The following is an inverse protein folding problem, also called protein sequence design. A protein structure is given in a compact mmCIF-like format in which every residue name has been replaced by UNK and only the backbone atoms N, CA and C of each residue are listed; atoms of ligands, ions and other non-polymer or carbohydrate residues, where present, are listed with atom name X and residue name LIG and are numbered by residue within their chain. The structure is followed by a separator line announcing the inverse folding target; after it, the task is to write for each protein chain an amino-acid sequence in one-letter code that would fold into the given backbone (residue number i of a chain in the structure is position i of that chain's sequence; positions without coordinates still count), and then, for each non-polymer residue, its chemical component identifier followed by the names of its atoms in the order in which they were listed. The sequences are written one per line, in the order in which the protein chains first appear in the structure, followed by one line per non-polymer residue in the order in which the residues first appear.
data_IF_129354571366
#
_entry.id   IF_129354571366
#
_cell.length_a   1.000
_cell.length_b   1.000
_cell.length_c   1.000
_cell.angle_alpha   90.00
_cell.angle_beta   90.00
_cell.angle_gamma   90.00
#
_symmetry.space_group_name_H-M   'P 1'
#
loop_
_entity.id
_entity.type
_entity.pdbx_description
1 polymer ?
#
# COMPACT_ATOMS: atom_id res chain seq x y z
N UNK A 1 -9.12 -10.51 -27.98
CA UNK A 1 -7.60 -9.92 -27.83
C UNK A 1 -7.45 -8.37 -27.78
N UNK A 2 -7.89 -8.00 -29.34
CA UNK A 2 -7.67 -6.34 -29.47
C UNK A 2 -8.39 -5.32 -28.81
N UNK A 3 -9.47 -5.80 -28.39
CA UNK A 3 -9.98 -5.17 -27.24
C UNK A 3 -9.46 -5.17 -25.74
N UNK A 4 -8.80 -6.00 -25.37
CA UNK A 4 -8.29 -6.05 -24.13
C UNK A 4 -7.03 -5.51 -24.01
N UNK A 5 -6.19 -5.50 -25.14
CA UNK A 5 -4.57 -4.44 -25.46
C UNK A 5 -5.30 -2.85 -25.62
N UNK A 6 -6.11 -2.23 -26.50
CA UNK A 6 -6.97 -0.75 -26.61
C UNK A 6 -7.25 -0.46 -25.17
N UNK A 7 -8.20 -1.15 -24.08
CA UNK A 7 -8.25 -0.99 -22.87
C UNK A 7 -7.60 -0.23 -21.95
N UNK A 8 -5.87 -1.62 -22.15
CA UNK A 8 -4.59 -1.43 -21.55
C UNK A 8 -3.81 -0.09 -22.25
N UNK A 9 -3.71 0.17 -23.28
CA UNK A 9 -3.21 1.73 -24.05
C UNK A 9 -3.42 2.66 -23.21
N UNK A 10 -5.16 2.48 -23.15
CA UNK A 10 -6.29 3.75 -22.68
C UNK A 10 -6.02 3.82 -21.18
N UNK A 11 -6.07 2.90 -20.59
CA UNK A 11 -5.62 3.02 -18.89
C UNK A 11 -4.33 3.47 -18.37
N UNK A 12 -3.31 3.45 -19.44
CA UNK A 12 -1.91 4.03 -19.24
C UNK A 12 -1.74 5.37 -19.91
N UNK A 13 -3.25 5.92 -20.03
CA UNK A 13 -3.12 7.49 -20.46
C UNK A 13 -3.16 8.14 -18.66
N UNK A 14 -2.49 9.55 -18.39
CA UNK A 14 -2.85 10.14 -17.10
C UNK A 14 -4.04 11.22 -17.14
N UNK A 15 -3.98 11.27 -18.05
CA UNK A 15 -5.42 12.37 -18.25
C UNK A 15 -6.40 12.17 -19.82
N UNK A 16 -7.57 11.00 -18.96
CA UNK A 16 -8.48 10.30 -19.92
C UNK A 16 -9.55 11.88 -20.33
N UNK A 17 -9.87 11.96 -21.27
CA UNK A 17 -10.39 12.83 -22.37
C UNK A 17 -11.87 12.39 -22.06
N UNK A 18 -12.72 12.95 -22.57
CA UNK A 18 -14.05 12.85 -22.19
C UNK A 18 -14.37 11.68 -22.77
N UNK A 19 -14.12 11.45 -24.02
CA UNK A 19 -14.07 9.86 -24.74
C UNK A 19 -13.98 8.88 -24.09
N UNK A 20 -12.97 8.61 -23.53
CA UNK A 20 -12.56 7.71 -22.62
C UNK A 20 -13.73 6.75 -21.98
N UNK A 21 -14.72 7.79 -21.59
CA UNK A 21 -16.12 7.23 -20.61
C UNK A 21 -16.52 6.49 -21.77
N UNK A 22 -16.86 6.85 -22.55
CA UNK A 22 -17.42 6.03 -23.61
C UNK A 22 -17.35 4.68 -24.22
N UNK A 23 -15.67 4.84 -24.58
CA UNK A 23 -14.98 3.48 -24.73
C UNK A 23 -15.04 2.55 -23.66
N UNK A 24 -14.81 3.15 -22.03
CA UNK A 24 -14.40 2.10 -21.28
C UNK A 24 -15.94 1.58 -20.89
N UNK A 25 -17.06 2.55 -21.52
CA UNK A 25 -18.31 1.39 -21.53
C UNK A 25 -18.51 0.62 -22.54
N UNK A 26 -18.13 0.83 -23.35
CA UNK A 26 -18.20 0.35 -24.44
C UNK A 26 -17.71 -1.72 -23.98
N UNK A 27 -15.75 -1.21 -23.97
CA UNK A 27 -15.23 -2.35 -23.61
C UNK A 27 -16.41 -2.97 -22.44
N UNK A 28 -16.63 -2.65 -21.21
CA UNK A 28 -17.62 -2.82 -20.01
C UNK A 28 -18.67 -4.00 -20.58
N UNK A 29 -19.13 -3.42 -21.48
CA UNK A 29 -20.15 -4.16 -22.99
C UNK A 29 -20.15 -5.18 -23.01
N UNK A 30 -18.81 -5.38 -23.82
CA UNK A 30 -18.25 -6.34 -24.49
C UNK A 30 -17.98 -7.57 -24.23
N UNK A 31 -17.11 -7.23 -22.43
CA UNK A 31 -16.72 -8.41 -21.73
C UNK A 31 -17.90 -8.90 -20.89
N UNK A 32 -19.13 -7.99 -20.80
CA UNK A 32 -19.92 -8.59 -20.18
C UNK A 32 -20.77 -9.54 -21.11
N UNK A 33 -21.32 -9.14 -22.33
CA UNK A 33 -21.72 -9.98 -23.22
C UNK A 33 -21.15 -11.45 -23.55
N UNK A 34 -19.82 -11.26 -23.67
CA UNK A 34 -18.78 -12.74 -23.76
C UNK A 34 -19.00 -13.64 -23.02
N UNK A 35 -18.58 -13.06 -21.49
CA UNK A 35 -19.13 -13.91 -20.59
C UNK A 35 -20.53 -14.31 -19.69
N UNK A 36 -21.18 -13.16 -20.49
CA UNK A 36 -22.76 -13.72 -20.84
C UNK A 36 -22.91 -15.31 -21.33
N UNK A 37 -22.18 -15.03 -22.84
CA UNK A 37 -22.74 -16.36 -23.64
C UNK A 37 -22.17 -17.41 -23.07
N UNK A 38 -20.92 -17.13 -22.79
CA UNK A 38 -19.56 -18.42 -21.71
C UNK A 38 -20.86 -19.01 -20.89
N UNK A 39 -21.79 -18.24 -20.15
CA UNK A 39 -22.50 -18.59 -18.90
C UNK A 39 -23.74 -19.33 -19.47
N UNK A 40 -24.22 -18.90 -20.38
CA UNK A 40 -25.18 -19.45 -21.09
C UNK A 40 -25.05 -20.75 -22.31
N UNK A 41 -24.40 -21.12 -22.12
CA UNK A 41 -23.53 -21.99 -23.02
C UNK A 41 -23.12 -23.55 -22.26
N UNK A 42 -22.37 -22.55 -20.96
CA UNK A 42 -21.82 -23.58 -19.97
C UNK A 42 -22.71 -23.87 -18.69
N UNK A 43 -23.85 -23.42 -18.70
CA UNK A 43 -24.81 -23.65 -17.41
C UNK A 43 -23.91 -22.37 -16.43
N UNK A 44 -24.69 -21.56 -15.72
CA UNK A 44 -24.34 -21.31 -14.40
C UNK A 44 -24.12 -22.19 -13.15
N UNK A 45 -24.83 -22.93 -12.53
CA UNK A 45 -24.19 -23.94 -11.45
C UNK A 45 -24.98 -25.06 -11.40
N UNK A 46 -26.11 -25.65 -12.23
CA UNK A 46 -26.29 -26.85 -12.35
C UNK A 46 -26.17 -27.78 -13.33
N UNK A 47 -25.44 -28.22 -13.22
CA UNK A 47 -24.78 -29.51 -14.72
C UNK A 47 -23.30 -29.89 -14.27
N UNK A 48 -22.67 -31.61 -15.09
CA UNK A 48 -21.84 -31.47 -14.85
C UNK A 48 -20.35 -30.78 -15.15
N UNK A 49 -20.85 -29.58 -16.16
CA UNK A 49 -19.64 -28.85 -17.12
C UNK A 49 -19.88 -27.15 -16.26
N UNK A 50 -19.73 -27.15 -15.37
CA UNK A 50 -20.27 -25.64 -14.29
C UNK A 50 -19.25 -24.67 -15.06
N UNK A 51 -19.75 -23.57 -15.25
CA UNK A 51 -19.25 -22.07 -15.82
C UNK A 51 -18.19 -21.88 -14.40
N UNK A 52 -18.49 -22.42 -13.53
CA UNK A 52 -17.65 -21.83 -11.70
C UNK A 52 -16.35 -23.10 -11.82
N UNK A 53 -16.01 -24.08 -12.26
CA UNK A 53 -15.22 -25.07 -12.15
C UNK A 53 -13.88 -24.44 -12.06
N UNK A 54 -13.69 -23.95 -13.23
CA UNK A 54 -12.70 -23.39 -14.09
C UNK A 54 -12.27 -22.19 -12.97
N UNK A 55 -11.09 -21.84 -12.60
CA UNK A 55 -10.46 -20.73 -11.41
C UNK A 55 -10.24 -19.83 -12.20
N UNK A 56 -10.09 -19.63 -13.80
CA UNK A 56 -9.63 -18.20 -14.91
C UNK A 56 -11.27 -18.14 -14.65
N UNK A 57 -12.29 -18.62 -14.52
CA UNK A 57 -13.41 -18.01 -15.37
C UNK A 57 -14.09 -17.19 -13.90
N UNK A 58 -13.78 -17.69 -12.57
CA UNK A 58 -13.64 -16.91 -11.64
C UNK A 58 -13.54 -15.74 -11.50
N UNK A 59 -12.02 -15.29 -12.26
CA UNK A 59 -11.46 -14.10 -12.51
C UNK A 59 -12.25 -13.02 -13.45
N UNK A 60 -13.11 -13.68 -14.70
CA UNK A 60 -14.24 -13.33 -15.49
C UNK A 60 -14.93 -12.93 -14.69
N UNK A 61 -15.75 -13.67 -14.19
CA UNK A 61 -17.19 -13.14 -13.24
C UNK A 61 -16.69 -12.18 -11.93
N UNK A 62 -15.46 -12.31 -11.32
CA UNK A 62 -15.25 -11.33 -10.58
C UNK A 62 -14.89 -9.75 -11.22
N UNK A 63 -14.40 -9.74 -12.32
CA UNK A 63 -13.94 -8.23 -13.13
C UNK A 63 -15.61 -7.85 -13.35
N UNK A 64 -16.58 -8.39 -13.60
CA UNK A 64 -18.02 -8.46 -14.47
C UNK A 64 -18.55 -7.86 -13.18
N UNK A 65 -18.60 -8.31 -11.93
CA UNK A 65 -19.57 -8.20 -10.45
C UNK A 65 -19.11 -7.08 -10.38
N UNK A 66 -17.51 -6.46 -9.84
CA UNK A 66 -16.98 -5.30 -9.67
C UNK A 66 -17.46 -4.53 -10.64
N UNK A 67 -17.34 -4.32 -12.39
CA UNK A 67 -17.91 -3.33 -13.36
C UNK A 67 -19.10 -2.86 -13.00
N UNK A 68 -20.02 -4.06 -12.55
CA UNK A 68 -21.56 -3.80 -12.44
C UNK A 68 -21.51 -2.78 -11.20
N UNK A 69 -20.79 -3.12 -10.03
CA UNK A 69 -21.27 -2.22 -8.84
C UNK A 69 -20.38 -1.25 -8.71
N UNK A 70 -19.19 -0.86 -9.71
CA UNK A 70 -18.66 0.45 -9.67
C UNK A 70 -19.78 1.43 -10.29
N UNK A 71 -20.91 0.91 -11.17
CA UNK A 71 -21.61 1.74 -11.97
C UNK A 71 -23.47 1.99 -11.13
N UNK A 72 -23.74 0.34 -10.85
CA UNK A 72 -24.86 0.69 -9.70
C UNK A 72 -24.77 1.70 -8.73
N UNK A 73 -23.34 1.39 -8.21
CA UNK A 73 -23.01 2.21 -6.57
C UNK A 73 -22.87 3.41 -7.09
N UNK A 74 -23.23 4.31 -7.00
CA UNK A 74 -22.05 5.92 -7.02
C UNK A 74 -22.43 6.27 -5.84
N UNK A 75 -21.66 5.10 -5.10
CA UNK A 75 -20.80 5.72 -3.64
C UNK A 75 -19.66 6.42 -3.62
N UNK A 76 -20.31 7.71 -3.23
CA UNK A 76 -19.22 9.05 -3.45
C UNK A 76 -17.50 8.94 -3.37
N UNK A 77 -17.03 9.65 -4.07
CA UNK A 77 -15.50 10.12 -3.90
C UNK A 77 -14.55 8.61 -3.37
N UNK A 78 -14.52 7.42 -3.79
CA UNK A 78 -13.87 6.03 -3.56
C UNK A 78 -13.11 6.55 -4.72
N UNK A 79 -12.23 7.48 -4.38
CA UNK A 79 -10.92 6.87 -5.71
C UNK A 79 -10.49 5.38 -5.79
N UNK A 80 -10.46 4.70 -4.62
CA UNK A 80 -10.14 3.24 -4.50
C UNK A 80 -10.83 2.65 -5.37
N UNK A 81 -12.12 2.82 -5.48
CA UNK A 81 -13.43 1.92 -7.02
C UNK A 81 -12.52 1.99 -8.36
N UNK A 82 -11.60 3.24 -8.65
CA UNK A 82 -11.43 3.16 -10.24
C UNK A 82 -10.12 2.40 -10.32
N UNK A 83 -9.70 2.29 -9.16
CA UNK A 83 -8.43 0.70 -9.42
C UNK A 83 -8.73 -0.43 -9.52
N UNK A 84 -9.99 -0.62 -9.46
CA UNK A 84 -10.53 -1.91 -9.76
C UNK A 84 -10.42 -2.10 -11.19
N UNK A 85 -10.45 -1.12 -11.68
CA UNK A 85 -10.88 -0.93 -13.40
C UNK A 85 -9.80 -2.00 -14.01
N UNK A 86 -8.26 -2.01 -13.44
CA UNK A 86 -7.18 -2.56 -13.61
C UNK A 86 -7.01 -4.00 -13.80
N UNK A 87 -8.39 -4.51 -13.41
CA UNK A 87 -8.44 -5.69 -13.03
C UNK A 87 -8.86 -6.13 -14.40
N UNK A 88 -9.46 -5.80 -15.38
CA UNK A 88 -9.90 -5.95 -16.49
C UNK A 88 -8.51 -6.16 -17.46
N UNK A 89 -7.71 -5.75 -17.15
CA UNK A 89 -6.55 -6.07 -18.07
C UNK A 89 -6.06 -7.61 -17.45
N UNK A 90 -5.86 -8.11 -16.34
CA UNK A 90 -5.90 -9.55 -15.77
C UNK A 90 -6.61 -10.88 -16.48
N UNK A 91 -8.00 -10.10 -17.19
CA UNK A 91 -8.86 -11.05 -18.35
C UNK A 91 -7.84 -11.34 -19.50
N UNK A 92 -6.14 -10.67 -20.20
CA UNK A 92 -5.95 -10.70 -20.58
C UNK A 92 -5.06 -12.44 -20.55
N UNK A 93 -5.26 -12.88 -19.26
CA UNK A 93 -4.63 -14.39 -18.79
C UNK A 93 -5.88 -15.50 -19.10
N UNK A 94 -7.10 -14.89 -19.01
CA UNK A 94 -8.36 -16.10 -19.39
C UNK A 94 -8.68 -16.41 -20.67
N UNK A 95 -8.07 -15.53 -21.52
CA UNK A 95 -8.26 -15.41 -22.93
C UNK A 95 -7.21 -15.83 -23.54
N UNK A 96 -5.72 -15.40 -23.39
CA UNK A 96 -4.64 -16.22 -24.48
C UNK A 96 -3.97 -17.80 -22.98
N UNK A 97 -4.05 -18.71 -24.14
CA UNK A 97 -3.99 -20.14 -23.66
C UNK A 97 -2.44 -20.35 -22.85
N UNK A 98 -1.44 -19.58 -23.60
CA UNK A 98 -0.21 -19.67 -23.24
C UNK A 98 0.12 -18.50 -21.87
N UNK A 99 -0.52 -17.81 -21.67
CA UNK A 99 -0.37 -17.18 -19.97
C UNK A 99 -1.29 -17.73 -19.32
N UNK A 100 -2.21 -18.69 -19.39
CA UNK A 100 -2.69 -19.60 -18.08
C UNK A 100 -1.37 -20.40 -17.71
N UNK A 101 -0.32 -21.15 -18.53
CA UNK A 101 0.52 -21.95 -18.40
C UNK A 101 1.38 -21.59 -17.46
N UNK A 102 1.87 -20.05 -17.90
CA UNK A 102 2.76 -19.39 -17.27
C UNK A 102 2.76 -19.04 -15.64
N UNK A 103 1.57 -18.42 -15.28
CA UNK A 103 1.00 -17.86 -14.62
C UNK A 103 0.76 -19.07 -13.76
N UNK A 104 0.34 -20.73 -13.91
CA UNK A 104 0.42 -21.64 -12.93
C UNK A 104 1.61 -22.23 -12.64
N UNK A 105 2.43 -22.10 -13.56
CA UNK A 105 4.12 -22.44 -13.65
C UNK A 105 4.23 -21.90 -12.01
N UNK A 106 4.52 -20.37 -12.46
CA UNK A 106 4.56 -19.31 -11.65
C UNK A 106 3.89 -19.53 -9.98
N UNK A 107 2.41 -19.81 -10.13
CA UNK A 107 2.11 -20.29 -8.75
C UNK A 107 2.95 -21.52 -7.87
N UNK A 108 2.96 -22.68 -9.24
CA UNK A 108 3.41 -23.57 -8.36
C UNK A 108 4.89 -23.47 -8.11
N UNK A 109 5.99 -22.66 -9.02
CA UNK A 109 7.23 -22.11 -7.89
C UNK A 109 7.04 -21.55 -6.63
N UNK A 110 5.94 -20.91 -6.07
CA UNK A 110 5.39 -19.97 -5.21
C UNK A 110 5.43 -21.10 -4.27
N UNK A 111 4.30 -22.09 -4.24
CA UNK A 111 4.23 -23.04 -3.46
C UNK A 111 5.86 -23.99 -3.02
N UNK A 112 6.83 -24.23 -3.64
CA UNK A 112 7.81 -24.81 -3.70
C UNK A 112 9.04 -23.61 -2.70
N UNK A 113 8.82 -22.72 -2.81
CA UNK A 113 9.35 -21.63 -1.89
C UNK A 113 8.97 -21.17 -0.31
N UNK A 114 7.79 -22.09 -0.58
CA UNK A 114 6.59 -21.79 1.26
C UNK A 114 7.60 -22.08 2.36
N UNK A 115 8.52 -23.27 2.18
CA UNK A 115 8.90 -23.36 2.95
C UNK A 115 10.19 -22.63 3.37
N UNK A 116 11.07 -21.95 2.49
CA UNK A 116 11.66 -21.00 2.58
C UNK A 116 11.72 -19.42 3.03
N UNK A 117 9.84 -19.12 2.61
CA UNK A 117 9.49 -18.28 3.51
C UNK A 117 9.41 -18.31 4.42
N UNK A 118 8.47 -19.75 4.82
CA UNK A 118 8.51 -19.72 6.23
C UNK A 118 10.07 -19.53 7.17
N UNK A 119 10.89 -20.41 6.91
CA UNK A 119 12.52 -20.16 7.44
C UNK A 119 12.80 -18.60 7.56
N UNK A 120 12.69 -17.68 6.24
CA UNK A 120 12.77 -16.47 6.21
C UNK A 120 12.20 -15.24 7.52
N UNK A 121 11.23 -15.79 7.46
CA UNK A 121 9.94 -14.94 8.86
C UNK A 121 10.39 -14.89 9.96
N UNK A 122 10.42 -16.58 10.19
CA UNK A 122 10.96 -17.57 11.46
C UNK A 122 12.56 -16.59 11.89
N UNK A 123 13.63 -16.62 11.07
CA UNK A 123 14.60 -15.81 11.00
C UNK A 123 14.48 -14.15 11.43
N UNK A 124 13.60 -13.94 10.47
CA UNK A 124 13.93 -12.16 10.52
C UNK A 124 13.18 -11.93 11.91
N UNK A 125 11.68 -12.89 12.51
CA UNK A 125 11.95 -12.50 13.66
C UNK A 125 12.46 -12.49 15.05
N UNK A 126 13.20 -13.68 14.87
CA UNK A 126 14.52 -13.84 15.62
C UNK A 126 15.27 -12.52 16.17
N UNK A 127 15.51 -11.92 14.76
CA UNK A 127 16.41 -10.83 14.87
C UNK A 127 15.91 -9.81 14.99
N UNK A 128 15.03 -9.50 14.50
CA UNK A 128 13.73 -8.36 15.09
C UNK A 128 13.58 -8.47 16.33
N UNK A 129 13.46 -9.71 17.34
CA UNK A 129 13.11 -9.53 18.98
C UNK A 129 14.44 -9.25 19.31
N UNK A 130 15.44 -9.81 19.16
CA UNK A 130 16.94 -9.54 19.41
C UNK A 130 17.14 -7.66 19.17
N UNK A 131 17.10 -6.87 18.18
CA UNK A 131 16.83 -5.87 17.65
C UNK A 131 16.58 -5.10 18.30
N UNK A 132 15.30 -5.23 18.73
CA UNK A 132 14.02 -4.65 19.54
C UNK A 132 14.81 -4.88 21.04
N UNK A 133 15.10 -5.63 21.84
CA UNK A 133 15.49 -5.60 23.22
C UNK A 133 17.47 -4.94 23.04
N UNK A 134 17.59 -4.94 22.12
CA UNK A 134 19.03 -3.92 21.78
C UNK A 134 19.13 -2.56 21.64
N UNK A 135 18.04 -2.17 20.47
CA UNK A 135 17.49 -0.56 20.18
C UNK A 135 16.83 0.00 20.85
N UNK A 136 15.94 -0.44 21.44
CA UNK A 136 14.73 -0.25 22.08
C UNK A 136 14.76 1.49 22.56
N UNK A 137 14.17 2.29 21.83
CA UNK A 137 14.34 3.93 21.91
C UNK A 137 15.20 4.27 21.65
N UNK A 138 16.51 3.36 20.69
CA UNK A 138 17.54 4.34 20.98
C UNK A 138 17.87 5.28 19.61
N UNK A 139 17.12 5.03 18.66
CA UNK A 139 16.51 5.98 17.44
C UNK A 139 15.78 7.31 18.14
N UNK A 140 14.90 7.21 18.99
CA UNK A 140 14.64 8.48 20.01
C UNK A 140 14.97 9.90 20.44
N UNK A 141 16.33 9.05 20.75
CA UNK A 141 16.99 9.94 21.08
C UNK A 141 17.81 11.22 19.96
N UNK A 142 17.44 12.84 20.75
CA UNK A 142 17.69 13.82 20.07
C UNK A 142 19.01 15.05 20.78
N UNK A 143 19.51 15.32 19.84
CA UNK A 143 20.23 16.64 20.97
C UNK A 143 19.76 17.48 20.74
N UNK A 144 19.24 18.18 21.69
CA UNK A 144 18.20 19.03 22.45
C UNK A 144 19.19 20.71 23.42
N UNK A 145 18.92 21.78 23.01
CA UNK A 145 19.86 22.68 23.17
C UNK A 145 20.20 22.69 24.73
N UNK A 146 21.40 22.96 25.62
CA UNK A 146 20.94 23.03 27.12
C UNK A 146 20.26 24.38 27.62
N UNK A 147 19.32 24.07 28.50
CA UNK A 147 18.33 25.12 29.15
C UNK A 147 19.38 25.70 29.94
N UNK A 148 20.54 25.48 30.47
CA UNK A 148 21.19 26.33 31.37
C UNK A 148 21.50 27.74 31.64
N UNK A 149 21.68 28.25 30.41
CA UNK A 149 21.59 29.82 30.22
C UNK A 149 20.62 30.51 30.57
N UNK A 150 18.83 29.40 30.87
CA UNK A 150 17.95 30.16 31.00
C UNK A 150 17.16 29.71 31.92
N UNK A 151 18.29 28.56 32.94
CA UNK A 151 17.40 28.64 33.89
C UNK A 151 18.50 28.64 35.51
N UNK A 152 17.74 28.97 36.51
CA UNK A 152 18.62 29.03 37.87
C UNK A 152 18.40 27.35 38.59
N UNK A 153 19.03 26.70 38.93
CA UNK A 153 18.97 25.22 39.45
C UNK A 153 17.76 25.39 40.35
N UNK A 154 17.11 26.18 41.29
CA UNK A 154 15.96 26.41 41.92
C UNK A 154 14.28 26.12 41.03
N UNK A 155 14.46 26.75 39.95
CA UNK A 155 13.02 26.22 39.09
C UNK A 155 12.42 24.89 39.21
N UNK A 156 11.40 24.92 39.25
CA UNK A 156 10.35 23.59 39.40
C UNK A 156 10.21 23.36 37.77
N UNK A 157 9.74 21.85 37.33
CA UNK A 157 9.35 21.42 36.38
C UNK A 157 8.58 21.72 35.58
N UNK A 158 7.37 22.08 36.25
CA UNK A 158 5.80 22.77 36.13
C UNK A 158 5.82 24.59 35.76
N UNK A 159 7.53 25.13 36.18
CA UNK A 159 7.00 26.52 36.26
C UNK A 159 7.47 27.14 34.60
N UNK A 160 6.47 28.22 34.31
CA UNK A 160 6.41 28.29 33.07
C UNK A 160 8.05 29.72 32.80
N UNK A 161 8.89 29.09 31.95
CA UNK A 161 10.24 30.11 31.93
C UNK A 161 10.44 30.55 30.62
N UNK A 162 11.16 31.84 30.48
CA UNK A 162 11.56 32.32 29.26
C UNK A 162 12.79 31.67 29.03
N UNK A 163 13.11 31.28 27.57
CA UNK A 163 14.39 31.34 26.98
C UNK A 163 14.32 31.61 25.22
N UNK A 164 15.07 32.15 24.79
CA UNK A 164 15.51 32.69 23.59
C UNK A 164 14.43 33.17 22.96
N UNK A 165 14.00 34.50 23.57
CA UNK A 165 12.89 34.98 23.61
C UNK A 165 11.12 34.51 23.45
N UNK A 166 10.84 33.69 23.80
CA UNK A 166 9.98 32.30 23.75
C UNK A 166 9.58 32.07 24.93
N UNK A 167 8.25 32.33 25.56
CA UNK A 167 7.96 31.94 26.91
C UNK A 167 7.24 30.27 26.83
N UNK A 168 8.19 29.61 27.28
CA UNK A 168 7.65 27.49 27.54
C UNK A 168 6.88 27.50 28.43
N UNK A 169 5.85 26.83 28.77
CA UNK A 169 4.78 26.46 29.66
C UNK A 169 5.41 25.27 30.47
N UNK A 170 6.29 24.24 30.11
CA UNK A 170 6.80 23.49 30.81
C UNK A 170 8.13 22.91 30.37
N UNK A 171 9.00 22.23 30.94
CA UNK A 171 10.38 21.75 30.59
C UNK A 171 10.23 20.91 29.17
N UNK A 172 8.70 20.10 29.69
CA UNK A 172 8.62 19.03 28.44
C UNK A 172 8.10 19.31 27.50
N UNK A 173 7.70 20.69 27.19
CA UNK A 173 6.93 21.08 25.84
C UNK A 173 8.19 22.00 25.19
N UNK A 174 9.32 22.39 26.01
CA UNK A 174 10.69 23.15 25.25
C UNK A 174 11.48 21.63 24.78
N UNK A 175 11.48 20.77 25.28
CA UNK A 175 12.13 19.38 25.07
C UNK A 175 11.35 18.58 23.74
N UNK A 176 10.11 18.79 23.62
CA UNK A 176 9.13 18.44 22.29
C UNK A 176 9.44 19.07 21.61
N UNK A 177 9.78 20.65 21.18
CA UNK A 177 9.91 21.53 19.96
C UNK A 177 10.89 21.21 19.10
N UNK A 178 10.54 20.86 17.83
CA UNK A 178 11.54 20.74 16.48
C UNK A 178 12.53 21.84 16.52
N UNK A 179 12.41 22.73 17.07
CA UNK A 179 13.30 24.48 16.49
C UNK A 179 14.39 24.19 18.11
N UNK A 180 14.60 23.35 18.89
CA UNK A 180 15.65 23.39 19.93
C UNK A 180 16.21 21.66 19.86
N UNK A 181 15.94 21.14 18.65
CA UNK A 181 16.45 20.13 18.24
C UNK A 181 17.68 20.79 17.22
N UNK A 182 18.79 19.92 17.54
CA UNK A 182 20.25 19.79 16.64
C UNK A 182 20.05 19.61 15.21
N UNK A 183 20.05 19.66 13.93
CA UNK A 183 19.58 19.83 12.74
C UNK A 183 21.15 20.03 12.13
N UNK A 184 21.69 19.07 11.47
CA UNK A 184 23.12 19.48 10.33
C UNK A 184 22.88 20.35 9.39
N UNK A 185 23.17 20.86 8.60
CA UNK A 185 23.15 21.60 7.67
C UNK A 185 22.92 20.80 6.28
N UNK A 186 22.15 21.16 5.84
CA UNK A 186 21.22 20.28 4.54
C UNK A 186 19.96 19.07 5.28
N UNK A 187 20.65 18.55 6.40
CA UNK A 187 19.53 17.61 6.75
C UNK A 187 18.11 17.89 7.12
N UNK A 188 16.71 16.97 6.82
CA UNK A 188 15.61 16.74 7.28
C UNK A 188 15.21 17.23 8.48
N UNK A 189 16.11 15.59 8.94
CA UNK A 189 15.72 15.36 10.36
C UNK A 189 16.65 15.99 11.97
N UNK A 190 16.63 16.06 12.91
CA UNK A 190 17.02 16.17 13.62
C UNK A 190 18.21 14.83 13.80
N UNK A 191 19.67 15.50 14.48
CA UNK A 191 20.24 14.60 14.72
C UNK A 191 20.67 13.58 16.13
N UNK A 192 21.04 12.27 15.74
CA UNK A 192 20.65 11.27 16.71
C UNK A 192 21.80 11.33 17.68
N UNK A 193 21.70 11.44 19.49
CA UNK A 193 22.84 11.39 19.93
C UNK A 193 22.63 10.16 20.76
N UNK A 194 23.55 9.66 21.86
CA UNK A 194 23.82 8.60 22.51
C UNK A 194 24.83 9.10 23.19
N UNK A 195 24.68 8.46 24.31
CA UNK A 195 25.25 8.52 25.93
C UNK A 195 26.12 7.86 26.21
N UNK A 196 26.91 6.99 25.39
CA UNK A 196 27.57 6.01 25.88
C UNK A 196 29.02 6.68 24.89
N UNK A 197 30.12 6.69 25.24
CA UNK A 197 31.10 7.25 24.82
C UNK A 197 31.69 6.56 22.92
N UNK A 198 31.45 6.23 22.83
CA UNK A 198 31.49 4.86 21.40
C UNK A 198 30.27 5.27 20.51
N UNK A 199 28.96 6.23 21.33
CA UNK A 199 28.04 6.88 20.27
C UNK A 199 28.21 8.76 20.29
N UNK A 200 28.04 8.87 18.89
CA UNK A 200 27.96 10.93 19.00
C UNK A 200 26.51 11.43 19.52
#
# INVERSE_FOLDING_TARGET
MCTILTNCCFMAMSEPAYWAKYLEYTFTGIYTFESLIKILARGFCVGPFTFLRDPWNWLDFSVIVMALLTEFIKVGNLQALRTFRVLRALKTISVIPGLKTIVGALIQSVKKLADVMILTVFCLSVFALIGLQLFMGNLRQKCVRNTAHCLNDSMSANASFLCNNKTWASLHDFISDEDNFYKVEGAKDALICGNSSDAG
#
